data_IF_031497808206
#
_entry.id   IF_031497808206
#
_cell.length_a   1.000
_cell.length_b   1.000
_cell.length_c   1.000
_cell.angle_alpha   90.00
_cell.angle_beta   90.00
_cell.angle_gamma   90.00
#
_symmetry.space_group_name_H-M   'P 1'
#
loop_
_entity.id
_entity.type
_entity.pdbx_description
1 polymer ?
#
# COMPACT_ATOMS: atom_id res chain seq x y z
N UNK A 1 14.23 15.75 1.30
CA UNK A 1 14.16 15.81 1.43
C UNK A 1 13.63 14.95 1.72
N UNK A 2 14.11 14.53 1.32
CA UNK A 2 14.29 13.94 1.96
C UNK A 2 13.92 13.09 2.18
N UNK A 3 13.00 12.67 2.31
CA UNK A 3 12.26 12.02 2.34
C UNK A 3 12.03 11.43 2.56
N UNK A 4 11.97 11.10 2.83
CA UNK A 4 10.96 10.80 2.99
C UNK A 4 10.67 9.92 3.13
N UNK A 5 10.31 9.56 3.04
CA UNK A 5 9.98 8.86 3.75
C UNK A 5 9.31 8.42 3.36
N UNK A 6 9.10 8.66 3.24
CA UNK A 6 8.05 8.46 2.74
C UNK A 6 7.47 7.37 2.60
N UNK A 7 6.72 6.90 2.82
CA UNK A 7 6.12 5.24 2.69
C UNK A 7 4.84 5.58 2.43
N UNK A 8 4.46 5.60 0.70
CA UNK A 8 3.52 5.79 0.61
C UNK A 8 2.71 4.35 0.09
N UNK A 9 1.83 4.00 0.69
CA UNK A 9 1.45 2.68 0.31
C UNK A 9 0.02 3.18 -1.32
N UNK A 10 -0.21 2.22 -2.27
CA UNK A 10 -1.06 2.05 -3.15
C UNK A 10 -2.08 1.47 -3.18
N UNK A 11 -3.26 1.83 -3.77
CA UNK A 11 -4.29 1.05 -4.41
C UNK A 11 -4.30 1.12 -5.54
N UNK A 12 -4.20 0.60 -6.26
CA UNK A 12 -4.36 0.63 -7.74
C UNK A 12 -5.67 -0.02 -8.57
N UNK A 13 -6.51 0.83 -9.10
CA UNK A 13 -7.71 0.10 -10.00
C UNK A 13 -7.22 -0.07 -11.13
N UNK A 14 -7.54 -1.88 -11.81
CA UNK A 14 -7.43 -2.32 -12.49
C UNK A 14 -8.04 -2.23 -14.01
N UNK A 15 -9.01 -1.29 -13.97
CA UNK A 15 -9.73 -0.97 -14.20
C UNK A 15 -9.77 0.54 -15.09
N UNK A 16 -9.92 1.31 -14.45
CA UNK A 16 -9.93 3.17 -14.70
C UNK A 16 -8.24 3.30 -14.44
N UNK A 17 -7.15 2.66 -13.89
CA UNK A 17 -5.65 3.30 -13.63
C UNK A 17 -5.75 3.92 -12.72
N UNK A 18 -6.82 4.41 -11.49
CA UNK A 18 -7.21 5.10 -10.77
C UNK A 18 -6.17 5.00 -9.50
N UNK A 19 -5.49 5.70 -8.92
CA UNK A 19 -4.30 5.06 -7.98
C UNK A 19 -4.53 6.06 -6.29
N UNK A 20 -4.47 5.56 -5.53
CA UNK A 20 -5.04 6.03 -4.25
C UNK A 20 -3.51 5.89 -3.49
N UNK A 21 -3.36 7.16 -3.08
CA UNK A 21 -2.23 7.00 -1.96
C UNK A 21 -2.62 6.85 -0.61
N UNK A 22 -2.33 6.18 0.23
CA UNK A 22 -2.22 6.17 2.08
C UNK A 22 -1.09 5.64 2.50
N UNK A 23 -1.19 5.98 4.33
CA UNK A 23 -0.33 5.53 4.86
C UNK A 23 -1.14 5.01 6.13
N UNK A 24 -0.61 3.91 6.85
CA UNK A 24 -1.08 3.46 7.86
C UNK A 24 0.32 3.29 9.38
N UNK A 25 -0.06 3.86 9.98
CA UNK A 25 0.99 3.42 11.15
C UNK A 25 0.82 1.92 11.59
N UNK A 26 -0.32 1.43 11.37
CA UNK A 26 -0.33 -0.08 11.98
C UNK A 26 0.35 -1.26 11.07
N UNK A 27 0.38 -0.71 9.65
CA UNK A 27 0.74 -1.72 8.79
C UNK A 27 2.16 -1.68 9.06
N UNK A 28 2.87 -0.28 9.01
CA UNK A 28 4.08 -0.40 9.16
C UNK A 28 4.72 -0.85 10.44
N UNK A 29 4.30 -0.94 11.37
CA UNK A 29 4.62 -1.39 12.73
C UNK A 29 4.00 -3.39 12.81
N UNK A 30 3.48 -3.70 11.83
CA UNK A 30 2.94 -5.10 11.73
C UNK A 30 4.35 -5.65 10.97
N UNK A 31 4.47 -4.85 9.68
CA UNK A 31 5.57 -4.95 9.12
C UNK A 31 7.50 -4.59 9.98
N UNK A 32 7.40 -4.04 10.55
CA UNK A 32 8.51 -4.38 11.58
C UNK A 32 8.32 -5.17 12.81
N UNK A 33 7.46 -5.60 13.11
CA UNK A 33 7.24 -6.63 14.35
C UNK A 33 7.55 -7.82 12.98
N UNK A 34 7.32 -8.00 12.03
CA UNK A 34 7.92 -9.46 11.54
C UNK A 34 9.18 -9.78 11.35
N UNK A 35 9.78 -8.42 10.62
CA UNK A 35 10.95 -8.33 10.51
C UNK A 35 11.89 -8.96 11.55
N UNK A 36 11.56 -8.33 13.19
CA UNK A 36 12.00 -8.36 13.79
C UNK A 36 12.07 -9.37 14.57
N UNK A 37 10.72 -9.99 14.04
CA UNK A 37 10.73 -12.40 14.76
C UNK A 37 11.45 -12.48 13.77
N UNK A 38 12.20 -12.28 12.53
CA UNK A 38 12.95 -13.38 11.62
C UNK A 38 14.30 -12.81 11.28
N UNK A 39 14.65 -11.87 12.37
CA UNK A 39 16.38 -11.29 12.64
C UNK A 39 16.33 -10.32 10.98
N UNK A 40 15.39 -9.71 10.84
CA UNK A 40 15.57 -8.73 8.85
C UNK A 40 15.57 -7.45 9.02
N UNK A 41 16.10 -6.84 8.97
CA UNK A 41 16.28 -5.43 9.13
C UNK A 41 15.82 -4.61 7.55
N UNK A 42 14.57 -4.12 7.89
CA UNK A 42 14.22 -3.45 6.88
C UNK A 42 15.21 -1.99 6.46
N UNK A 43 15.08 -1.59 5.02
CA UNK A 43 15.24 -0.74 5.01
C UNK A 43 14.56 0.15 3.96
N UNK A 44 13.62 -0.67 3.09
CA UNK A 44 12.90 0.03 2.98
C UNK A 44 11.75 -0.97 2.29
N UNK A 45 10.26 -0.43 2.17
CA UNK A 45 8.86 -1.07 1.99
C UNK A 45 8.07 -0.10 0.89
N UNK A 46 7.26 -1.50 -0.27
CA UNK A 46 6.41 -0.78 -0.94
C UNK A 46 5.09 -1.86 -0.56
N UNK A 47 4.13 -0.98 -0.25
CA UNK A 47 2.61 -1.75 -0.39
C UNK A 47 2.10 -1.53 -1.59
N UNK A 48 1.29 -2.17 -2.80
CA UNK A 48 0.58 -1.74 -3.66
C UNK A 48 -0.30 -3.04 -3.31
N UNK A 49 -1.52 -2.51 -3.72
CA UNK A 49 -2.38 -3.46 -3.60
C UNK A 49 -3.33 -3.17 -5.10
N UNK A 50 -3.23 -4.18 -6.09
CA UNK A 50 -4.49 -4.03 -7.00
C UNK A 50 -5.81 -4.69 -7.04
N UNK A 51 -6.32 -4.05 -7.49
CA UNK A 51 -7.94 -4.11 -7.38
C UNK A 51 -8.71 -3.30 -8.22
N UNK A 52 -10.06 -3.63 -7.93
CA UNK A 52 -11.15 -2.13 -8.63
C UNK A 52 -11.76 -1.21 -7.79
N UNK A 53 -11.25 -0.20 -8.23
CA UNK A 53 -12.00 1.33 -7.31
C UNK A 53 -13.93 0.71 -7.07
N UNK A 54 -13.65 1.73 -6.17
CA UNK A 54 -15.14 1.70 -5.88
C UNK A 54 -16.20 2.34 -6.81
N UNK A 55 -16.10 2.79 -7.31
CA UNK A 55 -16.71 3.19 -8.84
C UNK A 55 -16.35 2.51 -9.77
N UNK A 56 -16.00 1.40 -10.33
CA UNK A 56 -15.55 0.58 -11.13
C UNK A 56 -16.51 -0.72 -10.92
N UNK A 57 -16.47 -0.68 -9.06
CA UNK A 57 -17.34 -2.39 -8.86
C UNK A 57 -18.76 -1.79 -8.98
N UNK A 58 -19.24 -0.73 -8.90
CA UNK A 58 -20.68 -0.16 -9.25
C UNK A 58 -20.78 -0.03 -10.30
N UNK A 59 -20.20 0.46 -11.10
CA UNK A 59 -20.65 0.36 -12.38
C UNK A 59 -20.23 -0.61 -13.52
N UNK A 60 -19.40 -1.36 -12.69
CA UNK A 60 -19.66 -2.64 -13.55
C UNK A 60 -20.40 -4.08 -13.24
N UNK A 61 -20.60 -3.76 -13.32
CA UNK A 61 -21.30 -4.72 -13.17
C UNK A 61 -21.23 -5.24 -14.17
N UNK A 62 -21.47 -5.73 -14.10
CA UNK A 62 -20.64 -6.23 -14.45
C UNK A 62 -20.77 -6.67 -14.91
#
# INVERSE_FOLDING_TARGET
HKYNHNHHDHLICEKCGKIIEFSNNIIEKIQQDICNKLGFKPTSHKLQINGICKECQKGGNL
#
